data_IF_619303849691
#
_entry.id   IF_619303849691
#
_cell.length_a   1.000
_cell.length_b   1.000
_cell.length_c   1.000
_cell.angle_alpha   90.00
_cell.angle_beta   90.00
_cell.angle_gamma   90.00
#
_symmetry.space_group_name_H-M   'P 1'
#
loop_
_entity.id
_entity.type
_entity.pdbx_description
1 polymer ?
#
# COMPACT_ATOMS: atom_id res chain seq x y z
N UNK A 1 -10.63 -16.22 -1.07
CA UNK A 1 -9.37 -14.81 -1.23
C UNK A 1 -7.90 -15.15 -1.23
N UNK A 2 -7.45 -15.67 -0.05
CA UNK A 2 -6.15 -15.81 -0.51
C UNK A 2 -5.77 -16.60 -1.59
N UNK A 3 -6.17 -17.56 -2.06
CA UNK A 3 -5.69 -18.52 -2.50
C UNK A 3 -6.57 -18.29 -4.19
N UNK A 4 -7.49 -17.63 -4.38
CA UNK A 4 -7.88 -17.06 -5.41
C UNK A 4 -6.74 -15.63 -5.80
N UNK A 5 -6.54 -15.04 -5.21
CA UNK A 5 -5.37 -13.86 -5.59
C UNK A 5 -4.15 -14.45 -5.68
N UNK A 6 -3.78 -14.86 -5.42
CA UNK A 6 -2.47 -15.81 -5.53
C UNK A 6 -2.97 -16.57 -7.28
N UNK A 7 -3.64 -17.59 -7.34
CA UNK A 7 -4.13 -18.00 -8.99
C UNK A 7 -4.04 -17.23 -9.41
N UNK A 8 -4.67 -15.80 -9.32
CA UNK A 8 -4.72 -14.80 -10.39
C UNK A 8 -2.98 -14.14 -10.50
N UNK A 9 -2.41 -14.05 -9.81
CA UNK A 9 -0.84 -13.67 -9.76
C UNK A 9 -0.39 -14.40 -10.56
N UNK A 10 -0.36 -15.97 -10.26
CA UNK A 10 0.35 -16.66 -11.28
C UNK A 10 -0.14 -16.84 -12.49
N UNK A 11 -1.42 -16.54 -12.98
CA UNK A 11 -2.14 -16.75 -14.37
C UNK A 11 -1.25 -15.17 -14.68
N UNK A 12 -1.31 -14.11 -13.96
CA UNK A 12 -0.78 -12.98 -14.83
C UNK A 12 1.18 -13.28 -15.46
N UNK A 13 1.75 -13.97 -14.15
CA UNK A 13 3.06 -14.72 -14.71
C UNK A 13 3.35 -15.32 -15.67
N UNK A 14 2.31 -16.24 -15.66
CA UNK A 14 2.75 -17.08 -16.62
C UNK A 14 1.87 -16.47 -17.93
N UNK A 15 1.28 -15.69 -18.30
CA UNK A 15 0.71 -14.72 -19.19
C UNK A 15 2.10 -13.81 -20.13
N UNK A 16 2.70 -13.49 -18.84
CA UNK A 16 3.74 -12.66 -19.31
C UNK A 16 5.06 -13.19 -19.71
N UNK A 17 5.30 -14.52 -19.00
CA UNK A 17 6.41 -15.49 -19.35
C UNK A 17 6.30 -15.72 -20.28
N UNK A 18 5.11 -16.15 -21.46
CA UNK A 18 4.70 -16.64 -22.27
C UNK A 18 5.16 -15.79 -23.66
N UNK A 19 5.13 -14.73 -23.30
CA UNK A 19 5.56 -13.27 -24.17
C UNK A 19 6.56 -12.81 -24.16
N UNK A 20 7.81 -13.68 -22.81
CA UNK A 20 8.98 -13.22 -22.85
C UNK A 20 9.21 -11.64 -22.52
N UNK A 21 8.00 -11.01 -21.28
CA UNK A 21 8.05 -9.55 -21.33
C UNK A 21 8.87 -9.78 -19.35
N UNK A 22 9.31 -8.41 -18.97
CA UNK A 22 10.19 -8.70 -17.70
C UNK A 22 9.12 -8.15 -16.87
N UNK A 23 9.04 -8.86 -15.78
CA UNK A 23 8.14 -8.71 -14.59
C UNK A 23 8.60 -8.00 -13.08
N UNK A 24 8.49 -6.71 -13.12
CA UNK A 24 8.64 -6.04 -11.63
C UNK A 24 7.65 -6.74 -10.51
N UNK A 25 8.54 -7.80 -9.77
CA UNK A 25 8.20 -8.51 -9.01
C UNK A 25 7.89 -7.84 -7.92
N UNK A 26 8.76 -6.84 -7.30
CA UNK A 26 8.08 -5.97 -6.11
C UNK A 26 6.50 -5.92 -6.34
N UNK A 27 6.53 -5.02 -8.05
CA UNK A 27 5.52 -4.37 -7.69
C UNK A 27 4.22 -5.01 -8.22
N UNK A 28 4.15 -6.41 -8.65
CA UNK A 28 3.16 -7.51 -8.30
C UNK A 28 3.02 -7.88 -7.35
N UNK A 29 4.15 -8.02 -6.28
CA UNK A 29 3.39 -8.40 -4.79
C UNK A 29 2.99 -7.47 -3.87
N UNK A 30 3.43 -6.08 -4.10
CA UNK A 30 2.89 -5.05 -3.70
C UNK A 30 0.92 -4.85 -4.01
N UNK A 31 0.83 -5.05 -5.49
CA UNK A 31 -0.35 -5.40 -5.73
C UNK A 31 -1.24 -6.88 -4.99
N UNK A 32 -0.56 -7.66 -5.33
CA UNK A 32 -1.44 -9.23 -4.22
C UNK A 32 -1.84 -8.35 -3.20
N UNK A 33 -0.54 -7.84 -2.21
CA UNK A 33 -1.01 -7.30 -0.75
C UNK A 33 -2.07 -6.57 -0.49
N UNK A 34 -2.17 -5.61 -1.80
CA UNK A 34 -3.17 -4.44 -1.43
C UNK A 34 -4.53 -5.35 -1.96
N UNK A 35 -4.42 -6.06 -2.72
CA UNK A 35 -5.95 -6.89 -3.76
C UNK A 35 -6.23 -7.79 -2.41
N UNK A 36 -5.67 -8.35 -1.75
CA UNK A 36 -5.92 -9.69 -0.41
C UNK A 36 -6.13 -8.63 0.69
N UNK A 37 -5.84 -7.13 0.98
CA UNK A 37 -5.86 -6.44 1.84
C UNK A 37 -7.01 -5.71 1.75
N UNK A 38 -7.51 -5.42 0.42
CA UNK A 38 -9.17 -4.45 0.39
C UNK A 38 -9.77 -5.48 0.00
N UNK A 39 -9.70 -7.00 -0.35
CA UNK A 39 -11.31 -7.77 -0.58
C UNK A 39 -11.40 -8.61 0.37
N UNK A 40 -10.23 -8.70 1.76
CA UNK A 40 -10.50 -9.02 3.20
C UNK A 40 -11.79 -7.76 3.73
N UNK A 41 -10.59 -6.92 4.26
CA UNK A 41 -11.25 -5.62 5.37
C UNK A 41 -12.53 -4.94 4.37
N UNK A 42 -13.11 -5.17 2.90
CA UNK A 42 -13.78 -3.94 2.49
C UNK A 42 -14.23 -4.48 1.56
N UNK A 43 -14.46 -6.01 1.36
CA UNK A 43 -14.91 -6.94 -0.05
C UNK A 43 -14.71 -6.59 -1.21
N UNK A 44 -14.13 -5.22 -1.59
CA UNK A 44 -13.44 -4.93 -2.99
C UNK A 44 -12.23 -5.70 -3.43
N UNK A 45 -12.19 -6.20 -4.54
CA UNK A 45 -10.95 -6.60 -5.28
C UNK A 45 -10.82 -5.04 -6.07
N UNK A 46 -9.23 -4.69 -6.01
CA UNK A 46 -8.80 -3.81 -7.10
C UNK A 46 -8.21 -4.88 -7.94
N UNK A 47 -8.57 -4.93 -8.95
CA UNK A 47 -7.70 -5.68 -10.14
C UNK A 47 -6.17 -5.78 -10.28
N UNK A 48 -4.72 -6.69 -10.29
CA UNK A 48 -4.01 -6.50 -11.00
C UNK A 48 -3.87 -6.14 -12.09
N UNK A 49 -3.28 -4.94 -12.69
CA UNK A 49 -3.67 -4.43 -13.67
C UNK A 49 -4.56 -3.55 -14.19
N UNK A 50 -5.80 -3.18 -13.50
CA UNK A 50 -6.44 -2.30 -13.77
C UNK A 50 -5.74 -1.60 -13.02
N UNK A 51 -5.64 -0.10 -13.79
CA UNK A 51 -5.51 1.29 -13.55
C UNK A 51 -6.85 1.98 -13.14
N UNK A 52 -8.01 1.77 -12.52
CA UNK A 52 -8.87 2.82 -11.65
C UNK A 52 -7.88 3.84 -10.84
N UNK A 53 -8.90 4.91 -10.60
CA UNK A 53 -8.28 6.13 -9.85
C UNK A 53 -7.92 5.44 -7.99
N UNK A 54 -8.93 5.00 -7.81
CA UNK A 54 -9.70 4.15 -6.10
C UNK A 54 -8.59 2.96 -6.43
N UNK A 55 -7.88 2.17 -7.22
CA UNK A 55 -6.71 1.46 -7.09
C UNK A 55 -5.32 2.21 -6.86
N UNK A 56 -5.29 3.11 -7.83
CA UNK A 56 -3.94 3.80 -7.65
C UNK A 56 -3.99 4.62 -6.61
N UNK A 57 -4.89 5.22 -6.33
CA UNK A 57 -5.12 6.21 -4.36
C UNK A 57 -4.77 4.89 -3.33
N UNK A 58 -5.71 3.82 -3.42
CA UNK A 58 -5.40 2.91 -2.17
C UNK A 58 -4.22 2.70 -2.32
N UNK A 59 -3.55 2.15 -3.19
CA UNK A 59 -2.27 0.97 -3.26
C UNK A 59 -1.08 2.57 -2.86
N UNK A 60 -1.09 4.23 -2.86
CA UNK A 60 -0.50 5.34 -2.99
C UNK A 60 -0.55 5.16 -1.44
N UNK A 61 -1.24 5.13 -0.82
CA UNK A 61 -2.00 5.53 0.67
C UNK A 61 -1.27 4.30 1.43
N UNK A 62 -1.10 2.92 0.60
CA UNK A 62 -0.83 1.75 1.67
C UNK A 62 0.47 1.68 1.96
N UNK A 63 1.09 1.97 0.49
CA UNK A 63 2.67 2.71 -0.17
C UNK A 63 3.45 3.27 1.21
N UNK A 64 2.96 4.55 0.87
CA UNK A 64 3.25 5.72 2.34
C UNK A 64 3.11 5.50 3.39
N UNK A 65 2.00 4.70 3.68
CA UNK A 65 1.83 3.77 5.47
C UNK A 65 2.73 2.72 5.59
N UNK A 66 3.00 2.39 4.51
CA UNK A 66 4.17 1.05 4.46
C UNK A 66 5.58 1.88 5.39
N UNK A 67 5.83 2.89 4.56
CA UNK A 67 7.32 3.80 4.08
C UNK A 67 7.72 4.39 5.86
N UNK A 68 5.94 4.78 6.31
CA UNK A 68 5.98 5.44 7.84
C UNK A 68 6.35 4.63 8.75
N UNK A 69 5.76 3.42 8.85
CA UNK A 69 5.81 2.40 9.74
C UNK A 69 7.51 1.84 10.01
N UNK A 70 8.14 2.20 8.82
CA UNK A 70 9.76 1.58 8.73
C UNK A 70 10.22 3.08 9.20
N UNK A 71 10.17 4.38 9.33
CA UNK A 71 10.52 5.14 8.80
C UNK A 71 10.58 5.97 10.71
N UNK A 72 11.86 5.99 10.88
CA UNK A 72 12.67 6.77 12.41
C UNK A 72 12.00 7.85 12.49
N UNK A 73 10.95 7.70 13.34
CA UNK A 73 10.31 8.88 14.97
C UNK A 73 11.60 9.07 16.06
N UNK A 74 12.25 10.10 16.37
CA UNK A 74 12.62 10.23 17.78
C UNK A 74 11.73 10.05 18.62
N UNK A 75 10.46 10.48 18.37
CA UNK A 75 9.24 10.46 19.77
C UNK A 75 9.64 8.87 20.33
N UNK A 76 10.03 7.94 19.64
CA UNK A 76 9.75 6.73 20.14
C UNK A 76 10.67 6.23 20.67
N UNK A 77 12.35 7.03 20.77
CA UNK A 77 12.75 6.71 21.56
C UNK A 77 13.07 7.53 22.58
N UNK A 78 12.77 9.04 22.76
CA UNK A 78 12.88 9.62 23.39
C UNK A 78 11.47 10.27 23.32
N UNK A 79 11.01 10.20 24.64
CA UNK A 79 9.38 11.31 24.81
C UNK A 79 9.89 12.08 24.77
N UNK A 80 10.79 13.17 25.36
CA UNK A 80 10.67 14.81 25.38
C UNK A 80 11.62 15.46 23.58
N UNK A 81 11.89 13.86 22.75
CA UNK A 81 12.45 14.36 21.54
C UNK A 81 11.05 14.74 20.51
N UNK A 82 9.54 14.26 20.98
CA UNK A 82 8.70 14.65 19.41
C UNK A 82 9.18 16.04 19.06
N UNK A 83 9.68 17.12 19.67
CA UNK A 83 9.47 18.37 18.53
C UNK A 83 10.75 18.13 17.25
N UNK A 84 11.38 16.92 16.99
CA UNK A 84 12.74 17.09 16.32
C UNK A 84 11.55 16.37 14.97
N UNK A 85 10.95 15.47 15.09
CA UNK A 85 9.63 15.45 14.12
C UNK A 85 9.13 16.27 13.67
N UNK A 86 8.66 17.46 14.29
CA UNK A 86 7.96 18.50 13.75
C UNK A 86 8.37 19.01 12.59
N UNK A 87 9.68 19.33 13.32
CA UNK A 87 10.65 20.48 12.13
C UNK A 87 11.15 19.99 11.30
N UNK A 88 11.55 18.71 11.36
CA UNK A 88 11.74 17.51 10.01
C UNK A 88 10.84 17.31 9.47
N UNK A 89 9.40 17.71 9.75
CA UNK A 89 8.08 17.51 8.73
C UNK A 89 7.28 16.30 8.65
N UNK A 90 8.10 15.31 9.25
CA UNK A 90 7.67 13.87 9.83
C UNK A 90 6.27 13.27 10.35
N UNK A 91 6.17 14.36 11.13
CA UNK A 91 5.16 14.38 12.01
C UNK A 91 3.64 14.94 11.23
N UNK A 92 4.10 16.18 9.93
CA UNK A 92 2.90 16.27 9.50
C UNK A 92 2.82 15.24 8.07
N UNK A 93 4.04 14.66 7.75
CA UNK A 93 3.62 13.73 7.09
C UNK A 93 3.01 12.46 7.19
N UNK A 94 3.22 12.14 8.65
CA UNK A 94 2.85 11.18 9.34
C UNK A 94 1.01 11.60 9.41
N UNK A 95 0.73 12.62 9.54
CA UNK A 95 -0.81 13.04 10.07
C UNK A 95 -1.25 13.37 8.39
N UNK A 96 -0.74 13.76 7.64
CA UNK A 96 -1.26 13.57 6.13
C UNK A 96 -1.70 12.02 5.71
N UNK A 97 -0.75 11.46 5.81
CA UNK A 97 -0.86 10.09 5.59
C UNK A 97 -2.60 9.12 6.43
N UNK A 98 -2.04 9.54 8.06
CA UNK A 98 -3.63 8.83 8.45
C UNK A 98 -5.04 9.47 8.03
N UNK A 99 -5.14 11.22 7.76
CA UNK A 99 -5.81 11.82 7.59
C UNK A 99 -5.98 10.77 5.86
N UNK A 100 -5.58 10.71 5.08
CA UNK A 100 -5.88 10.07 3.89
C UNK A 100 -6.67 8.98 3.57
N UNK A 101 -5.74 7.91 4.73
CA UNK A 101 -6.01 6.46 5.50
C UNK A 101 -7.53 6.63 5.93
N UNK A 102 -7.79 7.42 6.36
CA UNK A 102 -9.37 7.64 7.41
C UNK A 102 -10.29 7.78 6.40
N UNK A 103 -10.41 9.06 5.66
CA UNK A 103 -10.94 9.63 4.62
C UNK A 103 -11.47 8.37 3.33
N UNK A 104 -10.29 7.23 3.03
CA UNK A 104 -10.29 6.27 2.58
C UNK A 104 -11.28 5.46 2.87
N UNK A 105 -10.90 5.35 4.58
CA UNK A 105 -11.80 3.90 4.62
C UNK A 105 -13.26 4.57 5.27
N UNK A 106 -13.59 6.28 4.93
CA UNK A 106 -15.64 6.35 5.22
C UNK A 106 -15.69 6.21 3.55
N UNK A 107 -15.08 6.45 2.80
CA UNK A 107 -15.65 6.12 1.26
C UNK A 107 -15.65 4.64 0.81
N UNK A 108 -15.85 3.56 1.67
CA UNK A 108 -15.22 2.19 1.34
C UNK A 108 -16.46 1.56 1.56
#
# INVERSE_FOLDING_TARGET
VREEEVEKMISLISSQASILELINLSKLLHSLSNDITCRVAFGKSFHIGEQGSQVNRCHAILKETQVLLIEFFVADYFPWGGWVDALVGRRARLEKNFAELDAFYEEV
#
